data_IF_472585050998
#
_entry.id   IF_472585050998
#
_cell.length_a   1.000
_cell.length_b   1.000
_cell.length_c   1.000
_cell.angle_alpha   90.00
_cell.angle_beta   90.00
_cell.angle_gamma   90.00
#
_symmetry.space_group_name_H-M   'P 1'
#
loop_
_entity.id
_entity.type
_entity.pdbx_description
1 polymer ?
#
# COMPACT_ATOMS: atom_id res chain seq x y z
N UNK A 1 -0.85 13.79 8.19
CA UNK A 1 -1.21 14.80 7.06
C UNK A 1 -2.34 13.48 6.32
N UNK A 2 -3.62 13.38 5.83
CA UNK A 2 -3.88 12.33 5.51
C UNK A 2 -3.81 12.85 3.71
N UNK A 3 -3.27 11.63 3.18
CA UNK A 3 -2.78 12.05 1.61
C UNK A 3 -3.84 12.02 0.76
N UNK A 4 -3.97 13.04 0.32
CA UNK A 4 -5.42 13.20 -0.74
C UNK A 4 -4.71 12.94 -2.29
N UNK A 5 -3.59 11.69 -2.53
CA UNK A 5 -3.06 11.28 -3.37
C UNK A 5 -4.10 10.98 -5.20
N UNK A 6 -5.37 10.75 -4.44
CA UNK A 6 -6.30 10.22 -5.79
C UNK A 6 -7.70 11.31 -5.53
N UNK A 7 -7.52 12.31 -4.65
CA UNK A 7 -8.46 12.88 -4.68
C UNK A 7 -8.40 14.65 -5.40
N UNK A 8 -9.41 14.72 -6.39
CA UNK A 8 -9.25 16.35 -7.34
C UNK A 8 -9.71 17.17 -6.43
N UNK A 9 -11.39 16.90 -6.13
CA UNK A 9 -11.85 17.97 -5.98
C UNK A 9 -12.85 17.54 -4.44
N UNK A 10 -12.43 18.00 -2.98
CA UNK A 10 -12.62 17.41 -2.01
C UNK A 10 -13.19 18.24 -1.12
N UNK A 11 -14.88 18.07 -1.11
CA UNK A 11 -15.71 19.15 -0.48
C UNK A 11 -15.99 18.42 0.86
N UNK A 12 -16.50 19.27 2.14
CA UNK A 12 -17.24 19.01 2.85
C UNK A 12 -18.60 18.11 2.65
N UNK A 13 -19.08 17.27 2.94
CA UNK A 13 -19.96 16.28 2.96
C UNK A 13 -21.01 16.65 3.95
N UNK A 14 -22.04 17.80 3.06
CA UNK A 14 -22.96 18.33 3.57
C UNK A 14 -24.97 17.56 3.22
N UNK A 15 -25.00 17.43 4.73
CA UNK A 15 -26.65 17.29 4.51
C UNK A 15 -27.49 17.84 3.82
N UNK A 16 -27.41 19.24 3.66
CA UNK A 16 -28.18 20.01 3.34
C UNK A 16 -28.24 20.35 1.50
N UNK A 17 -26.55 20.07 1.16
CA UNK A 17 -26.00 20.45 -0.03
C UNK A 17 -26.77 19.10 -0.73
N UNK A 18 -26.03 17.86 -0.05
CA UNK A 18 -25.93 16.86 -0.74
C UNK A 18 -27.28 15.76 -0.56
N UNK A 19 -27.99 16.16 0.26
CA UNK A 19 -29.12 15.29 0.60
C UNK A 19 -29.98 14.48 -0.55
N UNK A 20 -29.66 14.82 -2.14
CA UNK A 20 -30.32 14.08 -2.87
C UNK A 20 -29.41 13.12 -3.57
N UNK A 21 -27.81 13.43 -3.08
CA UNK A 21 -26.88 12.67 -3.90
C UNK A 21 -26.99 11.11 -3.56
N UNK A 22 -26.80 10.34 -4.87
CA UNK A 22 -27.02 9.02 -4.80
C UNK A 22 -25.51 8.67 -5.13
N UNK A 23 -25.02 7.59 -4.82
CA UNK A 23 -23.85 6.76 -5.61
C UNK A 23 -24.04 5.44 -6.23
N UNK A 24 -23.49 5.76 -7.65
CA UNK A 24 -23.21 4.09 -8.15
C UNK A 24 -22.06 3.30 -8.37
N UNK A 25 -22.03 2.57 -7.26
CA UNK A 25 -20.47 1.71 -7.78
C UNK A 25 -20.03 1.81 -8.95
N UNK A 26 -18.73 2.32 -8.94
CA UNK A 26 -18.00 1.92 -10.28
C UNK A 26 -17.15 0.55 -10.26
N UNK A 27 -16.91 -0.20 -11.43
CA UNK A 27 -16.06 -1.65 -11.25
C UNK A 27 -14.85 -1.08 -11.91
N UNK A 28 -14.41 0.06 -11.65
CA UNK A 28 -12.57 0.72 -12.04
C UNK A 28 -12.49 1.40 -10.95
N UNK A 29 -11.36 1.37 -10.86
CA UNK A 29 -10.73 2.17 -9.91
C UNK A 29 -9.64 3.32 -10.78
N UNK A 30 -10.13 3.85 -12.03
CA UNK A 30 -9.09 5.04 -12.63
C UNK A 30 -8.44 6.09 -12.20
N UNK A 31 -9.55 6.22 -11.14
CA UNK A 31 -8.45 7.58 -10.43
C UNK A 31 -7.70 7.18 -9.54
N UNK A 32 -7.20 5.63 -9.54
CA UNK A 32 -5.83 5.68 -8.99
C UNK A 32 -4.95 5.20 -9.83
N UNK A 33 -5.14 5.68 -11.30
CA UNK A 33 -4.17 5.44 -12.27
C UNK A 33 -2.84 6.05 -12.50
N UNK A 34 -2.71 6.92 -11.77
CA UNK A 34 -1.61 7.69 -11.54
C UNK A 34 -0.74 7.61 -10.56
N UNK A 35 -1.22 6.11 -9.60
CA UNK A 35 -0.64 5.90 -8.52
C UNK A 35 -0.04 4.96 -8.26
N UNK A 36 1.40 5.23 -8.15
CA UNK A 36 2.61 4.02 -7.88
C UNK A 36 2.85 3.45 -7.11
N UNK A 37 2.43 4.11 -5.52
CA UNK A 37 2.84 3.69 -4.47
C UNK A 37 1.68 4.31 -3.29
N UNK A 38 0.55 3.17 -2.89
CA UNK A 38 -0.70 3.31 -2.61
C UNK A 38 -0.06 3.17 -0.81
N UNK A 39 -0.74 4.14 -0.17
CA UNK A 39 -0.38 4.15 1.57
C UNK A 39 -1.07 2.91 2.01
N UNK A 40 -0.43 2.36 3.14
CA UNK A 40 -0.92 1.36 3.45
C UNK A 40 -1.40 1.54 4.97
N UNK A 41 -2.16 1.00 5.71
CA UNK A 41 -1.70 0.71 7.54
C UNK A 41 -1.43 -0.94 7.82
N UNK A 42 -1.27 -1.10 8.87
CA UNK A 42 -0.08 -2.09 9.16
C UNK A 42 -0.82 -3.52 9.24
N UNK A 43 -2.22 -3.67 9.85
CA UNK A 43 -3.38 -4.25 9.92
C UNK A 43 -3.21 -5.12 7.73
N UNK A 44 -2.98 -4.31 6.80
CA UNK A 44 -2.62 -4.92 5.65
C UNK A 44 -2.16 -5.64 5.19
N UNK A 45 -0.62 -5.49 6.22
CA UNK A 45 0.48 -6.35 5.80
C UNK A 45 0.52 -7.65 5.29
N UNK A 46 -0.41 -8.54 5.91
CA UNK A 46 -0.31 -9.86 6.05
C UNK A 46 -1.17 -10.30 4.42
N UNK A 47 -1.93 -9.33 3.65
CA UNK A 47 -3.30 -9.95 2.54
C UNK A 47 -1.85 -9.02 1.64
N UNK A 48 -1.51 -7.57 1.74
CA UNK A 48 -0.67 -7.33 0.99
C UNK A 48 0.09 -7.51 0.52
N UNK A 49 0.74 -8.35 1.46
CA UNK A 49 2.30 -8.93 1.26
C UNK A 49 2.26 -9.73 0.15
N UNK A 50 1.19 -10.60 0.00
CA UNK A 50 0.83 -12.04 -0.73
C UNK A 50 0.88 -11.25 -2.60
N UNK A 51 0.54 -9.58 -2.64
CA UNK A 51 0.71 -9.17 -3.90
C UNK A 51 1.52 -8.20 -4.32
N UNK A 52 1.78 -7.44 -3.32
CA UNK A 52 2.40 -6.30 -3.82
C UNK A 52 3.96 -6.39 -2.87
N UNK A 53 4.54 -5.34 -3.23
CA UNK A 53 5.86 -5.26 -2.69
C UNK A 53 5.96 -3.98 -1.32
N UNK A 54 5.62 -4.40 0.09
CA UNK A 54 5.58 -3.44 0.90
C UNK A 54 7.17 -2.46 0.89
N UNK A 55 6.81 -1.55 1.03
CA UNK A 55 8.03 -0.63 1.54
C UNK A 55 8.11 0.52 2.43
N UNK A 56 8.76 1.61 2.38
CA UNK A 56 8.62 2.09 3.96
C UNK A 56 9.65 3.78 2.86
N UNK A 57 8.62 5.08 2.78
CA UNK A 57 9.77 6.22 2.85
C UNK A 57 9.51 7.14 4.11
N UNK A 58 10.05 8.19 3.88
CA UNK A 58 10.12 9.37 4.00
C UNK A 58 9.15 9.99 3.77
N UNK A 59 7.88 11.24 4.75
CA UNK A 59 7.60 11.80 4.19
C UNK A 59 8.52 13.30 3.62
N UNK A 60 7.45 14.55 3.52
CA UNK A 60 8.64 15.86 3.31
C UNK A 60 9.06 16.21 4.96
N UNK A 61 10.34 16.36 4.91
CA UNK A 61 10.99 17.13 6.00
C UNK A 61 10.24 18.48 6.51
N UNK A 62 10.08 18.42 7.73
CA UNK A 62 9.98 20.06 8.36
C UNK A 62 11.14 20.18 9.11
N UNK A 63 11.64 21.88 8.23
CA UNK A 63 12.82 21.99 8.92
C UNK A 63 13.80 21.14 8.81
N UNK A 64 14.78 20.73 10.18
CA UNK A 64 15.99 20.11 10.14
C UNK A 64 15.61 18.31 10.62
N UNK A 65 14.63 18.30 10.42
CA UNK A 65 13.61 16.70 11.55
C UNK A 65 13.25 15.56 10.27
N UNK A 66 14.32 14.50 9.46
CA UNK A 66 14.06 13.84 8.86
C UNK A 66 12.26 13.74 9.00
N UNK A 67 11.37 13.37 7.37
CA UNK A 67 9.56 13.50 7.53
C UNK A 67 9.63 11.83 8.33
N UNK A 68 8.11 11.75 8.56
CA UNK A 68 7.92 10.49 9.26
C UNK A 68 7.75 9.57 8.48
N UNK A 69 7.91 8.36 8.75
CA UNK A 69 8.03 7.03 7.92
C UNK A 69 6.98 6.52 7.49
N UNK A 70 6.69 6.19 6.02
CA UNK A 70 5.47 5.86 5.91
C UNK A 70 5.52 4.53 5.44
N UNK A 71 4.58 3.84 5.28
CA UNK A 71 4.41 2.40 4.62
C UNK A 71 3.72 2.87 3.28
N UNK A 72 4.11 1.67 1.94
CA UNK A 72 3.10 1.66 1.09
C UNK A 72 3.14 0.46 0.28
N UNK A 73 2.17 0.46 -1.16
CA UNK A 73 1.90 -1.20 -1.14
C UNK A 73 2.59 -0.24 -3.07
N UNK A 74 3.81 -1.03 -3.25
CA UNK A 74 4.10 -0.01 -4.58
C UNK A 74 3.47 -0.79 -6.00
N UNK A 75 2.70 -0.11 -6.51
CA UNK A 75 1.47 -0.57 -7.76
C UNK A 75 2.27 -0.24 -8.60
N UNK A 76 3.19 0.61 -8.84
CA UNK A 76 3.67 0.95 -10.56
C UNK A 76 5.44 1.18 -9.95
N UNK A 77 6.18 1.24 -11.10
CA UNK A 77 7.75 0.99 -11.45
C UNK A 77 8.21 2.96 -11.64
N UNK A 78 7.67 3.29 -11.88
CA UNK A 78 7.26 5.41 -12.04
C UNK A 78 6.67 5.75 -11.30
N UNK A 79 6.41 7.20 -11.61
CA UNK A 79 5.67 7.73 -10.81
C UNK A 79 4.50 8.29 -12.37
N UNK A 80 3.10 8.36 -11.83
CA UNK A 80 2.20 8.50 -12.68
C UNK A 80 1.48 7.15 -13.45
N UNK A 81 2.19 5.93 -13.06
CA UNK A 81 1.91 4.28 -13.34
C UNK A 81 0.76 3.57 -12.27
N UNK A 82 0.23 2.87 -12.82
CA UNK A 82 -0.40 1.82 -11.89
C UNK A 82 -0.95 0.72 -12.53
N UNK A 83 0.21 -0.68 -12.38
CA UNK A 83 0.03 -1.78 -12.93
C UNK A 83 -0.76 -2.50 -12.62
N UNK A 84 -1.95 -2.44 -11.48
CA UNK A 84 -2.49 -3.11 -10.78
C UNK A 84 -3.71 -2.79 -11.60
N UNK A 85 -3.97 -2.20 -12.59
CA UNK A 85 -5.36 -1.97 -13.31
C UNK A 85 -5.13 -2.76 -14.67
N UNK A 86 -6.24 -3.20 -15.03
CA UNK A 86 -6.78 -3.66 -16.07
C UNK A 86 -6.98 -2.56 -17.20
N UNK A 87 -7.08 -3.19 -18.50
CA UNK A 87 -7.15 -1.89 -19.42
C UNK A 87 -8.79 -0.94 -19.62
N UNK A 88 -9.82 -2.14 -18.62
CA UNK A 88 -11.07 -1.86 -18.45
C UNK A 88 -10.97 -0.49 -17.31
N UNK A 89 -9.39 -0.40 -16.53
CA UNK A 89 -9.32 -0.02 -15.66
C UNK A 89 -9.61 -0.44 -13.87
N UNK A 90 -10.53 -1.67 -14.31
CA UNK A 90 -10.71 -2.66 -12.97
C UNK A 90 -9.33 -3.33 -12.21
N UNK A 91 -9.37 -3.17 -10.69
CA UNK A 91 -8.05 -3.53 -10.18
C UNK A 91 -7.95 -5.20 -10.36
N UNK A 92 -6.82 -5.50 -10.61
CA UNK A 92 -6.14 -6.61 -11.09
C UNK A 92 -5.49 -7.32 -10.10
N UNK A 93 -6.08 -6.97 -8.88
CA UNK A 93 -5.31 -8.38 -8.00
C UNK A 93 -6.57 -8.76 -6.84
N UNK A 94 -6.02 -9.78 -5.96
CA UNK A 94 -7.55 -10.46 -5.08
C UNK A 94 -7.55 -9.17 -3.70
N UNK A 95 -6.35 -8.40 -3.45
CA UNK A 95 -6.48 -7.78 -2.47
C UNK A 95 -6.60 -6.03 -2.67
N UNK A 96 -7.71 -5.59 -2.60
CA UNK A 96 -7.37 -3.84 -2.76
C UNK A 96 -7.53 -3.08 -1.42
N UNK A 97 -5.76 -2.44 -1.47
CA UNK A 97 -5.45 -1.71 -0.13
C UNK A 97 -6.83 -0.69 0.15
N UNK A 98 -6.80 -0.63 1.75
CA UNK A 98 -7.98 0.07 2.13
C UNK A 98 -8.54 1.70 1.59
N UNK A 99 -7.06 2.38 1.42
CA UNK A 99 -7.23 3.50 1.11
C UNK A 99 -7.65 4.09 -0.50
N UNK A 100 -7.29 2.77 -1.13
CA UNK A 100 -8.27 2.75 -2.67
C UNK A 100 -9.64 2.60 -2.20
N UNK A 101 -10.05 1.49 -1.26
CA UNK A 101 -11.29 1.39 -1.54
C UNK A 101 -12.40 2.22 -0.54
N UNK A 102 -11.52 3.42 0.56
CA UNK A 102 -11.99 4.34 0.72
C UNK A 102 -12.96 5.55 0.01
N UNK A 103 -12.19 5.75 -1.56
CA UNK A 103 -12.62 6.33 -2.56
C UNK A 103 -14.09 6.40 -2.99
N UNK A 104 -14.84 7.57 -2.94
CA UNK A 104 -14.62 8.81 -2.67
C UNK A 104 -14.30 9.66 -1.66
N UNK A 105 -14.67 9.00 -0.29
CA UNK A 105 -14.80 9.49 0.86
C UNK A 105 -13.72 9.49 1.68
N UNK A 106 -13.32 10.67 2.41
CA UNK A 106 -12.26 10.71 2.72
C UNK A 106 -12.42 11.38 4.11
N UNK A 107 -11.86 11.19 5.17
CA UNK A 107 -11.67 12.38 6.57
C UNK A 107 -11.24 13.79 6.12
N UNK A 108 -11.14 14.86 6.87
CA UNK A 108 -10.63 15.83 6.72
C UNK A 108 -10.33 16.50 7.95
N UNK A 109 -9.54 16.96 8.65
CA UNK A 109 -9.15 17.94 9.60
C UNK A 109 -9.81 19.02 9.45
N UNK A 110 -11.16 19.91 10.38
CA UNK A 110 -11.25 20.98 10.11
C UNK A 110 -11.06 21.51 11.18
N UNK A 111 -10.29 21.37 12.70
CA UNK A 111 -10.31 21.61 13.54
C UNK A 111 -9.62 20.93 14.69
N UNK A 112 -8.85 21.65 15.44
CA UNK A 112 -7.60 20.66 16.49
C UNK A 112 -7.97 19.19 15.99
N UNK A 113 -8.65 18.70 16.83
CA UNK A 113 -9.52 17.60 17.04
C UNK A 113 -10.72 17.14 16.27
N UNK A 114 -11.51 17.88 15.11
CA UNK A 114 -12.50 17.42 14.41
C UNK A 114 -12.47 17.21 12.98
N UNK A 115 -12.98 15.76 13.06
CA UNK A 115 -12.48 15.12 11.59
C UNK A 115 -14.17 14.94 11.11
N UNK A 116 -13.60 16.15 9.98
CA UNK A 116 -15.46 16.57 8.86
C UNK A 116 -14.55 15.68 7.50
N UNK A 117 -16.05 14.45 7.60
CA UNK A 117 -16.30 13.48 6.20
C UNK A 117 -16.28 14.77 5.04
N UNK A 118 -15.59 14.18 3.81
CA UNK A 118 -15.70 14.96 2.72
C UNK A 118 -15.61 13.50 1.66
N UNK A 119 -16.29 14.50 0.52
CA UNK A 119 -16.34 13.45 -0.48
C UNK A 119 -15.51 14.32 -1.97
N UNK A 120 -14.79 13.28 -2.87
CA UNK A 120 -14.46 14.16 -4.01
C UNK A 120 -15.57 14.11 -5.03
N UNK A 121 -16.09 15.23 -5.31
CA UNK A 121 -17.05 15.91 -6.05
C UNK A 121 -17.11 15.53 -7.58
N UNK A 122 -15.58 15.08 -8.12
CA UNK A 122 -15.21 14.60 -9.55
C UNK A 122 -15.80 13.12 -9.60
N UNK A 123 -16.20 12.14 -8.88
CA UNK A 123 -16.37 11.60 -9.01
C UNK A 123 -17.76 10.48 -9.69
N UNK A 124 -17.33 10.04 -10.83
CA UNK A 124 -18.62 9.83 -11.91
C UNK A 124 -19.60 9.13 -11.42
N UNK A 125 -19.54 8.26 -10.29
CA UNK A 125 -20.61 7.46 -9.96
C UNK A 125 -21.36 8.53 -8.99
N UNK A 126 -21.48 9.78 -8.60
CA UNK A 126 -22.40 10.46 -8.00
C UNK A 126 -23.61 11.05 -9.35
N UNK A 127 -24.69 11.22 -8.42
CA UNK A 127 -25.74 11.19 -9.44
C UNK A 127 -26.64 11.69 -8.25
N UNK A 128 -28.02 12.49 -8.88
CA UNK A 128 -29.07 12.88 -8.10
C UNK A 128 -30.15 12.34 -8.25
N UNK A 129 -30.36 11.23 -9.38
CA UNK A 129 -31.39 10.62 -9.81
C UNK A 129 -31.23 9.25 -9.70
N UNK A 130 -30.17 8.59 -10.11
CA UNK A 130 -30.11 6.99 -9.62
C UNK A 130 -28.46 6.59 -8.85
N UNK A 131 -29.01 5.77 -8.56
CA UNK A 131 -28.00 4.87 -7.26
C UNK A 131 -28.28 4.50 -6.23
N UNK A 132 -27.83 4.00 -5.05
CA UNK A 132 -27.94 4.26 -3.99
C UNK A 132 -28.03 5.48 -3.03
N UNK A 133 -28.67 6.41 -2.64
CA UNK A 133 -28.94 7.52 -1.83
C UNK A 133 -27.91 7.27 -0.48
N UNK A 134 -27.21 8.78 -0.32
CA UNK A 134 -26.20 9.08 0.93
C UNK A 134 -26.69 8.77 2.01
N UNK A 135 -28.39 10.28 2.21
CA UNK A 135 -29.13 10.08 3.43
C UNK A 135 -30.44 9.43 2.62
N UNK A 136 -30.89 9.43 4.06
CA UNK A 136 -32.40 9.29 3.96
C UNK A 136 -33.49 9.77 4.06
N UNK A 137 -34.88 9.84 3.88
CA UNK A 137 -35.75 11.07 3.94
C UNK A 137 -35.97 11.95 5.43
N UNK A 138 -35.09 11.67 6.61
CA UNK A 138 -34.95 12.43 7.41
C UNK A 138 -33.56 13.08 7.36
N UNK A 139 -32.67 12.46 6.23
CA UNK A 139 -31.36 13.22 6.19
C UNK A 139 -30.23 12.65 7.07
N UNK A 140 -30.29 11.44 7.47
CA UNK A 140 -29.39 10.99 8.15
C UNK A 140 -29.14 9.98 7.52
N UNK A 141 -27.54 8.94 7.56
CA UNK A 141 -26.91 8.95 6.85
C UNK A 141 -27.53 7.48 6.26
N UNK A 142 -27.63 7.31 4.96
CA UNK A 142 -28.18 5.90 4.34
C UNK A 142 -27.50 4.96 4.93
N UNK A 143 -27.45 3.49 4.69
CA UNK A 143 -26.91 2.22 4.55
C UNK A 143 -25.33 2.38 4.13
N UNK A 144 -25.50 2.99 2.82
CA UNK A 144 -24.26 2.84 2.37
C UNK A 144 -23.00 3.77 2.85
N UNK A 145 -23.64 5.26 3.29
CA UNK A 145 -22.68 6.45 3.84
C UNK A 145 -22.72 5.52 5.60
N UNK A 146 -23.00 4.88 5.74
CA UNK A 146 -22.69 4.30 7.42
C UNK A 146 -21.44 3.30 7.06
N UNK A 147 -21.66 2.79 6.06
CA UNK A 147 -20.63 1.52 5.87
C UNK A 147 -18.90 2.15 5.33
N UNK A 148 -19.37 3.27 4.56
CA UNK A 148 -18.80 4.46 4.25
C UNK A 148 -18.05 4.85 5.29
N UNK A 149 -18.46 5.54 6.30
CA UNK A 149 -18.26 6.04 7.92
C UNK A 149 -17.54 5.28 8.74
N UNK A 150 -18.06 3.85 9.08
CA UNK A 150 -17.61 2.98 9.13
C UNK A 150 -16.13 2.44 8.84
N UNK A 151 -16.02 2.27 7.37
CA UNK A 151 -14.59 1.93 6.86
C UNK A 151 -13.63 3.44 7.16
N UNK A 152 -13.96 4.19 7.01
CA UNK A 152 -12.95 5.38 7.49
C UNK A 152 -12.80 5.48 8.57
N UNK A 153 -13.41 5.24 9.93
CA UNK A 153 -13.37 5.08 11.38
C UNK A 153 -12.12 4.06 11.95
N UNK A 154 -12.77 3.04 11.03
CA UNK A 154 -11.71 1.72 10.97
C UNK A 154 -10.20 2.48 10.26
N UNK A 155 -10.10 2.74 8.92
CA UNK A 155 -8.67 3.09 8.62
C UNK A 155 -8.25 4.39 9.60
N UNK A 156 -8.55 4.96 10.25
CA UNK A 156 -8.62 6.13 10.85
C UNK A 156 -7.15 5.59 11.96
N UNK A 157 -8.45 4.61 12.95
CA UNK A 157 -7.67 3.56 14.11
C UNK A 157 -6.22 3.27 13.60
N UNK A 158 -6.67 2.43 12.55
CA UNK A 158 -5.74 1.58 12.09
C UNK A 158 -4.47 2.18 12.11
N UNK A 159 -4.76 3.85 10.89
CA UNK A 159 -3.36 4.71 10.63
C UNK A 159 -2.07 5.55 12.41
N UNK A 160 -3.47 5.43 13.14
CA UNK A 160 -2.94 6.01 14.25
C UNK A 160 -1.66 4.95 15.21
N UNK A 161 -2.51 3.38 15.03
CA UNK A 161 -1.58 2.36 15.43
C UNK A 161 -0.53 1.87 14.47
N UNK A 162 -0.42 2.12 13.21
CA UNK A 162 0.86 1.87 12.12
C UNK A 162 1.35 3.09 12.20
N UNK A 163 1.33 4.02 12.53
CA UNK A 163 2.44 5.18 13.29
C UNK A 163 3.06 5.04 14.18
N UNK A 164 2.05 4.43 15.57
CA UNK A 164 2.94 3.95 16.79
C UNK A 164 3.76 2.60 16.10
N UNK A 165 3.98 1.76 15.61
CA UNK A 165 4.69 0.83 14.68
C UNK A 165 5.70 1.57 13.82
N UNK A 166 5.20 2.60 12.73
CA UNK A 166 6.55 2.76 12.45
C UNK A 166 7.21 3.92 13.21
N UNK A 167 7.06 4.22 14.06
CA UNK A 167 7.66 5.37 15.07
C UNK A 167 8.38 4.53 16.01
N UNK A 168 8.43 3.14 16.09
CA UNK A 168 9.43 1.90 16.84
C UNK A 168 10.31 1.45 15.64
N UNK A 169 10.05 1.50 14.24
CA UNK A 169 10.52 0.83 13.86
C UNK A 169 11.86 1.94 13.38
N UNK A 170 11.32 3.13 13.03
CA UNK A 170 12.73 3.74 12.83
C UNK A 170 13.12 4.52 14.26
N UNK A 171 12.67 4.37 15.34
CA UNK A 171 13.67 4.41 16.55
C UNK A 171 14.83 2.91 16.54
N UNK A 172 14.59 1.78 16.04
CA UNK A 172 15.48 0.83 16.47
C UNK A 172 16.65 0.94 15.15
N UNK A 173 16.54 1.73 14.32
CA UNK A 173 17.62 2.16 13.03
C UNK A 173 17.95 0.95 12.59
N UNK A 174 16.62 0.09 11.99
CA UNK A 174 16.94 -1.26 11.21
C UNK A 174 16.86 -1.38 9.71
N UNK A 175 16.30 0.00 9.18
CA UNK A 175 16.35 0.33 8.18
C UNK A 175 17.51 0.95 7.49
N UNK A 176 17.53 -0.16 6.05
CA UNK A 176 18.22 0.59 5.27
C UNK A 176 17.70 1.43 3.67
N UNK A 177 18.28 1.99 2.60
CA UNK A 177 18.12 2.74 1.64
C UNK A 177 18.01 1.89 0.76
N UNK A 178 16.85 1.89 0.25
CA UNK A 178 17.23 0.69 -1.33
C UNK A 178 16.42 1.53 -2.60
N UNK A 179 16.50 0.98 -3.75
CA UNK A 179 16.63 1.47 -5.25
C UNK A 179 15.51 0.07 -5.93
N UNK A 180 14.19 0.67 -6.37
CA UNK A 180 14.14 -0.03 -7.47
C UNK A 180 14.65 0.34 -8.98
N UNK A 181 15.30 -0.59 -9.83
CA UNK A 181 15.64 -0.10 -11.28
C UNK A 181 14.27 -0.88 -11.59
N UNK A 182 14.26 -0.69 -12.95
CA UNK A 182 13.07 -1.38 -13.53
C UNK A 182 13.36 -1.21 -14.88
N UNK A 183 13.77 -1.96 -15.80
CA UNK A 183 14.91 -1.68 -17.06
C UNK A 183 13.31 -1.93 -18.52
N UNK A 184 12.80 -1.36 -19.28
CA UNK A 184 11.73 -1.25 -19.97
C UNK A 184 12.23 -2.05 -21.42
N UNK A 185 11.89 -2.86 -21.63
CA UNK A 185 12.31 -3.89 -23.22
C UNK A 185 12.73 -2.74 -24.62
N UNK A 186 12.12 -1.24 -24.10
CA UNK A 186 12.53 -0.46 -25.42
C UNK A 186 13.99 0.12 -25.02
N UNK A 187 14.19 -0.55 -23.90
CA UNK A 187 16.19 0.35 -23.67
C UNK A 187 16.14 1.55 -22.01
N UNK A 188 14.86 1.82 -22.18
CA UNK A 188 14.76 3.13 -20.90
C UNK A 188 14.76 2.54 -19.78
N UNK A 189 15.12 3.45 -18.62
CA UNK A 189 14.96 2.32 -17.42
C UNK A 189 14.17 3.34 -16.67
N UNK A 190 13.61 3.00 -15.67
CA UNK A 190 12.90 4.04 -14.43
C UNK A 190 13.93 3.32 -12.92
N UNK A 191 14.32 4.58 -12.38
CA UNK A 191 14.78 4.63 -11.26
C UNK A 191 13.29 4.88 -9.92
N UNK A 192 13.16 4.25 -8.69
CA UNK A 192 12.79 4.83 -7.50
C UNK A 192 13.69 4.41 -6.58
N UNK A 193 14.02 5.71 -6.11
CA UNK A 193 14.55 6.38 -5.07
C UNK A 193 13.85 6.45 -3.54
N UNK A 194 14.55 6.95 -2.56
CA UNK A 194 14.28 6.79 -1.45
C UNK A 194 13.21 5.96 -0.78
N UNK A 195 13.31 4.51 -1.54
CA UNK A 195 12.60 3.82 -0.40
C UNK A 195 13.62 3.47 0.68
N UNK A 196 12.90 2.40 1.71
CA UNK A 196 13.39 2.44 2.96
C UNK A 196 12.60 1.06 3.25
N UNK A 197 13.65 -0.14 3.73
CA UNK A 197 13.43 -1.58 3.84
C UNK A 197 14.27 -1.93 4.88
N UNK A 198 13.52 -2.80 5.43
CA UNK A 198 14.46 -3.70 6.78
C UNK A 198 15.56 -4.91 6.29
N UNK A 199 16.62 -3.82 7.27
CA UNK A 199 17.98 -4.60 7.22
C UNK A 199 18.02 -6.00 7.93
N UNK A 200 18.03 -6.69 7.55
CA UNK A 200 18.30 -8.50 8.37
C UNK A 200 19.62 -8.68 8.85
N UNK A 201 20.45 -7.85 8.60
CA UNK A 201 21.80 -8.36 9.17
C UNK A 201 21.50 -7.30 10.79
N UNK A 202 21.08 -5.84 10.49
CA UNK A 202 20.47 -5.22 11.66
C UNK A 202 19.79 -6.00 12.51
N UNK A 203 18.41 -6.35 12.26
CA UNK A 203 18.04 -7.27 12.83
C UNK A 203 18.32 -8.32 14.29
N UNK A 204 19.47 -8.58 13.24
CA UNK A 204 19.61 -9.71 14.54
C UNK A 204 20.82 -9.47 15.25
N UNK A 205 21.10 -7.95 15.47
CA UNK A 205 21.31 -6.92 16.72
C UNK A 205 20.20 -6.58 17.84
N UNK A 206 19.25 -6.57 17.35
CA UNK A 206 18.18 -6.11 18.27
C UNK A 206 18.14 -6.72 19.60
N UNK A 207 18.03 -6.22 20.47
CA UNK A 207 18.14 -6.72 22.28
C UNK A 207 17.12 -7.80 22.37
N UNK A 208 17.32 -8.81 23.12
CA UNK A 208 16.11 -9.79 23.13
C UNK A 208 14.60 -9.23 23.77
N UNK A 209 15.33 -8.18 24.47
CA UNK A 209 13.77 -7.67 25.08
C UNK A 209 13.02 -6.81 23.94
N UNK A 210 13.50 -6.03 23.28
CA UNK A 210 13.12 -5.83 22.06
C UNK A 210 12.23 -6.61 21.24
N UNK A 211 12.88 -8.05 20.76
CA UNK A 211 12.97 -8.92 19.89
C UNK A 211 11.05 -9.42 20.66
N UNK A 212 11.50 -9.52 22.31
CA UNK A 212 10.46 -10.28 22.83
C UNK A 212 9.08 -9.34 23.33
N UNK A 213 9.35 -8.31 22.94
CA UNK A 213 8.32 -6.91 22.72
C UNK A 213 7.48 -6.92 21.99
N UNK A 214 8.79 -7.45 20.18
CA UNK A 214 7.80 -7.39 19.16
C UNK A 214 6.46 -8.98 18.69
N UNK A 215 7.57 -9.60 19.27
CA UNK A 215 6.86 -10.95 19.37
C UNK A 215 5.41 -11.19 20.20
N UNK A 216 5.39 -10.32 21.13
CA UNK A 216 4.38 -10.27 21.84
C UNK A 216 3.33 -9.48 21.63
N UNK A 217 3.29 -8.11 20.99
CA UNK A 217 2.92 -7.49 20.28
C UNK A 217 2.00 -7.62 18.88
N UNK A 218 3.29 -8.28 18.30
CA UNK A 218 2.82 -8.99 16.56
C UNK A 218 3.55 -7.88 15.94
N UNK A 219 4.45 -7.20 16.01
CA UNK A 219 5.22 -6.26 15.63
C UNK A 219 5.89 -6.91 14.12
N UNK A 220 6.49 -8.13 15.20
CA UNK A 220 7.91 -8.53 14.63
C UNK A 220 6.92 -9.76 13.05
N UNK A 221 5.92 -9.88 13.27
CA UNK A 221 5.10 -10.57 12.28
C UNK A 221 4.56 -9.39 10.74
N UNK A 222 4.36 -8.28 10.99
CA UNK A 222 4.66 -6.86 10.21
C UNK A 222 5.47 -6.91 9.60
N UNK A 223 7.50 -7.03 10.45
CA UNK A 223 8.59 -7.10 9.72
C UNK A 223 8.67 -8.25 9.03
N UNK A 224 7.75 -9.12 8.84
CA UNK A 224 8.36 -10.55 8.14
C UNK A 224 7.39 -10.99 7.24
N UNK A 225 6.07 -10.22 7.43
CA UNK A 225 5.05 -9.98 6.05
C UNK A 225 6.19 -8.76 5.50
N UNK A 226 6.50 -7.29 5.32
CA UNK A 226 7.17 -6.50 4.98
C UNK A 226 8.34 -7.64 3.90
N UNK A 227 9.37 -8.15 4.65
CA UNK A 227 10.63 -8.93 3.85
C UNK A 227 10.03 -9.77 2.97
N UNK A 228 8.98 -10.88 3.53
CA UNK A 228 8.33 -11.44 2.46
C UNK A 228 8.00 -10.67 0.58
N UNK A 229 6.98 -9.67 1.21
CA UNK A 229 6.38 -9.17 0.14
C UNK A 229 7.85 -8.50 -0.68
N UNK A 230 9.15 -8.34 -0.58
CA UNK A 230 9.87 -7.87 -1.36
C UNK A 230 9.98 -8.74 -2.57
N UNK A 231 9.52 -10.02 -2.67
CA UNK A 231 9.79 -11.23 -3.40
C UNK A 231 8.70 -10.60 -4.54
N UNK A 232 7.57 -9.11 -4.41
CA UNK A 232 6.72 -9.17 -5.21
C UNK A 232 7.05 -8.11 -6.24
N UNK A 233 8.79 -7.85 -5.90
CA UNK A 233 9.27 -6.90 -6.50
C UNK A 233 9.44 -7.70 -8.37
N UNK A 234 9.31 -8.72 -8.46
CA UNK A 234 9.84 -9.47 -9.83
C UNK A 234 8.47 -9.88 -10.23
N UNK A 235 7.33 -9.98 -9.85
CA UNK A 235 5.85 -9.49 -10.28
C UNK A 235 5.61 -8.52 -10.22
N UNK A 236 5.74 -7.43 -9.98
CA UNK A 236 5.84 -5.93 -10.92
C UNK A 236 6.13 -5.47 -11.54
N UNK A 237 7.37 -6.06 -11.88
CA UNK A 237 8.02 -6.07 -12.77
C UNK A 237 7.77 -6.66 -14.27
N UNK A 238 7.14 -7.95 -13.93
CA UNK A 238 6.55 -8.73 -14.96
C UNK A 238 5.50 -8.07 -15.39
N UNK A 239 4.57 -7.11 -14.86
CA UNK A 239 3.31 -6.18 -15.27
C UNK A 239 3.54 -4.99 -15.87
N UNK A 240 4.84 -4.62 -16.04
CA UNK A 240 5.36 -3.55 -16.90
C UNK A 240 4.87 -4.02 -18.66
N UNK A 241 4.45 -3.06 -19.21
CA UNK A 241 4.20 -3.33 -20.72
C UNK A 241 5.32 -3.85 -21.78
N UNK A 242 5.08 -5.13 -22.28
CA UNK A 242 6.28 -5.36 -22.82
C UNK A 242 7.07 -6.17 -22.63
N UNK A 243 7.28 -6.43 -20.93
CA UNK A 243 7.77 -7.62 -20.46
C UNK A 243 7.79 -8.61 -20.69
N UNK A 244 8.26 -9.09 -22.32
CA UNK A 244 8.93 -11.05 -22.01
C UNK A 244 9.54 -11.66 -21.02
N UNK A 245 8.61 -12.49 -20.25
CA UNK A 245 8.74 -13.13 -19.22
C UNK A 245 9.82 -14.04 -19.47
N UNK A 246 11.54 -13.59 -19.69
CA UNK A 246 12.60 -14.72 -19.52
C UNK A 246 12.46 -15.27 -18.24
N UNK A 247 12.26 -16.48 -18.47
CA UNK A 247 12.26 -17.99 -17.37
C UNK A 247 13.65 -17.67 -16.58
N UNK A 248 13.74 -17.25 -15.62
CA UNK A 248 14.55 -17.02 -14.74
C UNK A 248 16.14 -18.61 -14.91
N UNK A 249 16.97 -18.38 -14.76
CA UNK A 249 17.91 -19.51 -15.70
C UNK A 249 17.64 -20.58 -14.17
N UNK A 250 17.27 -21.63 -14.73
CA UNK A 250 17.35 -22.57 -13.93
C UNK A 250 18.28 -22.68 -12.57
N UNK A 251 18.29 -22.76 -10.97
CA UNK A 251 18.99 -23.02 -10.61
C UNK A 251 20.00 -24.06 -10.95
N UNK A 252 21.56 -24.26 -11.04
CA UNK A 252 22.43 -25.58 -11.41
C UNK A 252 22.03 -26.31 -10.65
N UNK A 253 21.68 -28.04 -11.17
CA UNK A 253 21.17 -28.96 -10.64
C UNK A 253 22.70 -29.32 -9.74
N UNK A 254 21.84 -29.95 -8.25
CA UNK A 254 23.18 -30.45 -7.69
C UNK A 254 23.99 -31.28 -8.66
N UNK A 255 24.98 -31.65 -8.82
CA UNK A 255 25.86 -32.32 -9.47
C UNK A 255 25.85 -33.73 -8.91
N UNK A 256 25.62 -34.97 -8.76
CA UNK A 256 25.37 -36.34 -8.44
C UNK A 256 27.10 -36.20 -7.90
N UNK A 257 27.69 -36.44 -6.45
CA UNK A 257 29.00 -37.05 -6.08
C UNK A 257 28.58 -38.25 -6.56
N UNK A 258 29.64 -38.82 -7.55
CA UNK A 258 30.11 -40.42 -7.62
C UNK A 258 31.03 -40.69 -7.10
N UNK A 259 30.80 -41.67 -6.13
CA UNK A 259 31.78 -41.98 -4.83
C UNK A 259 32.65 -42.91 -5.40
N UNK A 260 34.06 -42.31 -5.17
CA UNK A 260 35.24 -43.33 -5.77
C UNK A 260 35.68 -44.40 -5.32
N UNK A 261 35.63 -45.68 -5.37
CA UNK A 261 35.60 -47.08 -4.75
C UNK A 261 37.10 -46.65 -4.72
N UNK A 262 37.82 -47.02 -3.89
CA UNK A 262 39.22 -47.08 -3.33
C UNK A 262 39.45 -48.58 -3.87
N UNK A 263 39.99 -48.79 -4.63
CA UNK A 263 40.36 -50.19 -4.68
C UNK A 263 41.76 -50.47 -3.82
N UNK A 264 41.85 -51.16 -3.00
CA UNK A 264 42.89 -51.52 -2.56
C UNK A 264 43.64 -52.60 -3.01
N UNK A 265 45.26 -52.50 -3.06
CA UNK A 265 46.00 -53.55 -3.49
C UNK A 265 46.92 -53.69 -2.48
N UNK A 266 47.41 -55.16 -1.74
CA UNK A 266 47.96 -55.77 -1.28
C UNK A 266 49.14 -55.07 -0.44
#
# INVERSE_FOLDING_TARGET
>A
MTTLLIYQDTVVLDRGLHRRLKLKPQDNARFAAATHAVPLVAVEFSEAAREYPIVFARGAAEGDKHGELLCYALTGTCEGENLYLDAAGRWNADYIPAFIRRYPFVFAQTGADQLTVCIDETYPGFDDNSGEPLFDEAGEPAALLRSALELLTDFQRQAQLTGAFLKKLDAADILMEAQMRADFPDGRHALVQGLLVVDEAKMKHLSSATVQEWLASGELGLIYAHLLSLGNLSRLAQRMPGSAVTPAPEAPSATTMKKRKGKGAT
#
